data_IF_498503047592
#
_entry.id   IF_498503047592
#
_cell.length_a   1.000
_cell.length_b   1.000
_cell.length_c   1.000
_cell.angle_alpha   90.00
_cell.angle_beta   90.00
_cell.angle_gamma   90.00
#
_symmetry.space_group_name_H-M   'P 1'
#
loop_
_entity.id
_entity.type
_entity.pdbx_description
1 polymer ?
#
# COMPACT_ATOMS: atom_id res chain seq x y z
N UNK A 1 12.25 -32.61 3.27
CA UNK A 1 12.19 -31.33 3.15
C UNK A 1 11.13 -30.78 3.97
N UNK A 2 10.85 -30.35 4.88
CA UNK A 2 9.33 -29.68 5.02
C UNK A 2 9.00 -28.54 4.50
N UNK A 3 7.50 -27.84 4.25
CA UNK A 3 7.30 -26.92 4.28
C UNK A 3 7.30 -25.26 3.77
N UNK A 4 8.21 -25.21 4.81
CA UNK A 4 8.90 -24.26 5.30
C UNK A 4 10.34 -24.10 4.83
N UNK A 5 11.36 -25.46 4.39
CA UNK A 5 12.28 -25.28 3.51
C UNK A 5 12.03 -24.85 2.33
N UNK A 6 10.93 -25.25 1.22
CA UNK A 6 10.42 -25.27 0.19
C UNK A 6 10.32 -23.74 -0.06
N UNK A 7 9.73 -22.91 0.87
CA UNK A 7 9.30 -21.54 0.94
C UNK A 7 10.54 -20.29 1.84
N UNK A 8 11.80 -21.40 1.53
CA UNK A 8 13.12 -20.20 2.73
C UNK A 8 13.11 -19.63 3.86
N UNK A 9 12.08 -20.35 4.23
CA UNK A 9 11.74 -19.03 5.61
C UNK A 9 12.31 -19.08 7.04
N UNK A 10 13.44 -20.14 6.50
CA UNK A 10 14.55 -20.27 7.81
C UNK A 10 14.19 -21.38 8.56
N UNK A 11 14.78 -21.23 10.08
CA UNK A 11 14.16 -22.20 10.87
C UNK A 11 13.10 -22.66 11.53
N UNK A 12 12.38 -23.51 11.16
CA UNK A 12 10.95 -24.28 11.73
C UNK A 12 10.05 -23.27 11.91
N UNK A 13 9.80 -22.69 11.57
CA UNK A 13 8.51 -21.89 12.10
C UNK A 13 7.32 -22.35 12.12
N UNK A 14 6.56 -21.90 13.67
CA UNK A 14 5.58 -22.59 14.42
C UNK A 14 4.38 -22.12 13.84
N UNK A 15 3.71 -22.82 13.33
CA UNK A 15 2.23 -22.49 13.26
C UNK A 15 1.21 -22.60 14.09
N UNK A 16 0.40 -21.02 13.87
CA UNK A 16 -0.30 -21.00 15.06
C UNK A 16 -1.70 -21.28 14.24
N UNK A 17 -2.29 -22.67 14.81
CA UNK A 17 -4.31 -23.13 14.27
C UNK A 17 -4.86 -22.52 15.21
N UNK A 18 -4.98 -21.62 15.57
CA UNK A 18 -5.94 -20.72 16.20
C UNK A 18 -6.02 -19.37 16.04
N UNK A 19 -5.30 -18.90 14.70
CA UNK A 19 -4.66 -17.39 14.11
C UNK A 19 -6.11 -17.83 13.25
N UNK A 20 -6.62 -16.48 13.00
CA UNK A 20 -7.84 -16.12 11.80
C UNK A 20 -7.19 -14.82 11.09
N UNK A 21 -8.05 -14.62 9.94
CA UNK A 21 -7.70 -13.49 9.16
C UNK A 21 -8.60 -12.48 10.34
N UNK A 22 -9.43 -12.35 10.70
CA UNK A 22 -10.02 -11.53 11.81
C UNK A 22 -9.10 -10.96 13.07
N UNK A 23 -7.63 -11.71 13.30
CA UNK A 23 -6.85 -11.26 14.38
C UNK A 23 -6.00 -10.32 13.21
N UNK A 24 -5.49 -11.14 12.29
CA UNK A 24 -4.41 -10.09 11.56
C UNK A 24 -4.79 -8.92 10.63
N UNK A 25 -6.14 -8.68 10.58
CA UNK A 25 -6.71 -7.18 9.66
C UNK A 25 -6.57 -6.66 10.93
N UNK A 26 -8.06 -6.65 12.17
CA UNK A 26 -8.01 -6.42 13.29
C UNK A 26 -6.75 -5.74 14.16
N UNK A 27 -5.61 -6.25 13.86
CA UNK A 27 -4.06 -5.88 14.63
C UNK A 27 -3.50 -5.00 13.71
N UNK A 28 -3.63 -4.64 12.78
CA UNK A 28 -2.53 -2.95 11.92
C UNK A 28 -3.12 -2.20 13.18
N UNK A 29 -1.83 -1.10 13.10
CA UNK A 29 -1.12 -0.42 14.25
C UNK A 29 -2.10 0.25 15.02
N UNK A 30 -3.44 0.68 14.34
CA UNK A 30 -3.93 2.12 14.95
C UNK A 30 -5.23 1.26 16.02
N UNK A 31 -5.39 0.11 15.76
CA UNK A 31 -6.13 -0.27 17.15
C UNK A 31 -5.38 -1.05 18.52
N UNK A 32 -4.39 -0.67 18.62
CA UNK A 32 -3.92 -0.94 19.83
C UNK A 32 -3.85 -2.86 19.58
N UNK A 33 -3.96 -3.24 18.73
CA UNK A 33 -3.18 -5.08 18.70
C UNK A 33 -4.01 -5.17 19.87
N UNK A 34 -4.88 -6.36 19.67
CA UNK A 34 -5.41 -7.08 20.98
C UNK A 34 -3.93 -7.73 21.87
N UNK A 35 -4.49 -7.12 22.96
CA UNK A 35 -2.79 -7.66 23.91
C UNK A 35 -2.78 -9.30 23.29
N UNK A 36 -3.45 -9.94 23.26
CA UNK A 36 -3.18 -11.48 22.73
C UNK A 36 -2.82 -12.21 21.73
N UNK A 37 -2.29 -10.56 20.71
CA UNK A 37 -1.47 -10.71 19.55
C UNK A 37 -0.11 -10.57 19.90
N UNK A 38 -0.08 -9.50 20.49
CA UNK A 38 1.23 -9.02 21.07
C UNK A 38 1.64 -9.60 21.95
N UNK A 39 0.91 -10.59 22.64
CA UNK A 39 2.25 -11.52 23.66
C UNK A 39 2.02 -12.64 23.25
N UNK A 40 1.79 -12.88 21.79
CA UNK A 40 2.08 -14.25 21.19
C UNK A 40 3.42 -13.98 20.33
N UNK A 41 3.67 -12.29 19.75
CA UNK A 41 4.67 -12.35 18.99
C UNK A 41 5.51 -11.30 19.32
N UNK A 42 6.59 -11.87 19.87
CA UNK A 42 7.84 -10.83 19.87
C UNK A 42 8.25 -9.94 18.57
N UNK A 43 9.26 -9.15 19.13
CA UNK A 43 9.73 -8.10 18.09
C UNK A 43 10.57 -9.07 16.91
N UNK A 44 10.65 -9.88 16.98
CA UNK A 44 12.18 -10.85 15.84
C UNK A 44 10.83 -12.07 15.81
N UNK A 45 9.51 -12.28 16.07
CA UNK A 45 9.10 -13.80 15.46
C UNK A 45 7.97 -13.59 14.83
N UNK A 46 7.66 -14.55 14.16
CA UNK A 46 7.04 -14.44 12.95
C UNK A 46 5.75 -15.45 13.24
N UNK A 47 4.58 -15.19 13.34
CA UNK A 47 3.00 -16.49 12.91
C UNK A 47 3.32 -16.96 11.68
N UNK A 48 3.09 -18.34 11.55
CA UNK A 48 2.37 -18.95 10.00
C UNK A 48 1.25 -19.30 10.34
N UNK A 49 0.10 -18.91 9.53
CA UNK A 49 -1.32 -19.86 9.63
C UNK A 49 -1.49 -19.98 8.21
N UNK A 50 -2.31 -20.80 9.23
CA UNK A 50 -3.80 -21.02 7.35
C UNK A 50 -4.58 -20.27 7.23
N UNK A 51 -5.37 -19.92 6.09
CA UNK A 51 -6.75 -19.19 5.57
C UNK A 51 -7.26 -19.80 4.29
N UNK A 52 -8.55 -19.23 4.34
CA UNK A 52 -9.37 -19.51 2.94
C UNK A 52 -9.47 -17.87 2.70
N UNK A 53 -8.86 -17.74 1.60
CA UNK A 53 -8.96 -16.41 1.05
C UNK A 53 -10.25 -16.57 -0.67
N UNK A 54 -11.30 -16.13 0.05
CA UNK A 54 -12.87 -16.23 -1.25
C UNK A 54 -12.59 -14.90 -1.71
N UNK A 55 -11.99 -14.01 -2.19
CA UNK A 55 -12.41 -12.51 -2.81
C UNK A 55 -12.48 -12.76 -4.58
N UNK A 56 -11.91 -14.18 -5.15
CA UNK A 56 -12.37 -14.53 -6.50
C UNK A 56 -13.48 -15.62 -6.34
N UNK A 57 -14.13 -16.00 -7.57
CA UNK A 57 -15.17 -17.17 -7.36
C UNK A 57 -14.58 -18.42 -6.81
N UNK A 58 -13.34 -18.65 -6.88
CA UNK A 58 -13.24 -20.21 -6.30
C UNK A 58 -12.00 -19.60 -5.17
N UNK A 59 -12.56 -20.24 -3.63
CA UNK A 59 -11.82 -19.96 -2.72
C UNK A 59 -10.66 -21.07 -2.68
N UNK A 60 -9.33 -19.60 -2.06
CA UNK A 60 -7.78 -20.57 -2.53
C UNK A 60 -7.57 -21.04 -0.88
N UNK A 61 -7.11 -21.92 -0.30
CA UNK A 61 -6.28 -22.37 0.98
C UNK A 61 -5.11 -21.52 0.83
N UNK A 62 -4.60 -20.50 1.54
CA UNK A 62 -3.64 -19.59 1.70
C UNK A 62 -2.84 -20.29 3.20
N UNK A 63 -1.51 -19.98 2.96
CA UNK A 63 -0.12 -19.80 3.82
C UNK A 63 -0.19 -18.57 4.36
N UNK A 64 -0.63 -17.67 5.67
CA UNK A 64 0.15 -16.38 5.54
C UNK A 64 1.30 -16.24 6.35
N UNK A 65 2.25 -15.59 6.22
CA UNK A 65 2.88 -15.18 7.45
C UNK A 65 2.45 -13.70 7.99
N UNK A 66 2.70 -13.64 9.42
CA UNK A 66 2.11 -12.47 10.35
C UNK A 66 3.11 -12.12 11.58
N UNK A 67 3.98 -10.96 11.33
CA UNK A 67 4.56 -10.46 11.80
C UNK A 67 4.26 -9.24 12.77
N UNK A 68 4.81 -8.73 13.70
CA UNK A 68 3.72 -7.36 14.44
C UNK A 68 3.46 -6.16 13.49
N UNK A 69 4.06 -6.14 12.32
CA UNK A 69 3.75 -4.92 11.72
C UNK A 69 3.72 -5.13 10.20
N UNK A 70 3.69 -6.37 10.13
CA UNK A 70 3.28 -7.14 8.09
C UNK A 70 2.76 -8.09 8.51
N UNK A 71 2.15 -8.20 6.91
CA UNK A 71 1.76 -9.54 6.64
C UNK A 71 1.39 -9.95 5.57
N UNK A 72 1.90 -11.47 4.77
CA UNK A 72 1.75 -11.29 3.52
C UNK A 72 1.40 -13.22 3.18
N UNK A 73 0.47 -13.30 1.95
CA UNK A 73 0.70 -14.61 2.29
C UNK A 73 1.68 -15.29 1.29
N UNK A 74 2.41 -16.35 1.56
CA UNK A 74 3.70 -17.04 1.49
C UNK A 74 3.63 -18.13 0.40
N UNK A 75 2.25 -18.85 0.57
CA UNK A 75 2.18 -19.79 -0.76
C UNK A 75 0.37 -20.19 -0.59
N UNK A 76 0.23 -20.79 -1.55
CA UNK A 76 -0.87 -20.95 -2.48
C UNK A 76 -0.84 -22.83 -1.78
N UNK A 77 -1.73 -23.56 -0.88
CA UNK A 77 -2.40 -24.78 -0.97
C UNK A 77 -2.76 -25.37 -1.62
N UNK A 78 -2.58 -26.69 -2.73
CA UNK A 78 -3.40 -27.32 -3.66
C UNK A 78 -4.39 -28.14 -2.55
N UNK A 79 -5.39 -27.71 -1.93
CA UNK A 79 -6.35 -28.69 -1.38
C UNK A 79 -7.70 -28.84 -1.69
N UNK A 80 -8.22 -29.87 -2.07
CA UNK A 80 -9.48 -30.39 -2.46
C UNK A 80 -10.48 -29.72 -2.65
N UNK A 81 -10.81 -28.66 -3.61
CA UNK A 81 -11.66 -27.42 -4.07
C UNK A 81 -12.93 -27.69 -3.46
N UNK A 82 -13.59 -29.06 -3.23
CA UNK A 82 -14.71 -29.65 -2.76
C UNK A 82 -14.68 -28.79 -1.20
N UNK A 83 -13.49 -29.39 -0.34
CA UNK A 83 -13.59 -29.44 1.49
C UNK A 83 -13.30 -27.62 1.61
N UNK A 84 -12.11 -27.21 0.57
CA UNK A 84 -12.52 -25.60 0.76
C UNK A 84 -13.91 -24.52 0.61
N UNK A 85 -14.42 -25.19 -0.54
CA UNK A 85 -15.54 -24.29 -0.78
C UNK A 85 -16.84 -24.56 0.01
N UNK A 86 -16.75 -26.32 0.85
CA UNK A 86 -17.56 -26.38 2.08
C UNK A 86 -16.74 -25.61 3.59
N UNK A 87 -15.84 -25.77 3.39
CA UNK A 87 -15.27 -24.97 4.68
C UNK A 87 -16.05 -23.33 4.94
N UNK A 88 -16.08 -23.04 4.13
CA UNK A 88 -16.60 -21.51 3.90
C UNK A 88 -17.83 -20.83 3.64
N UNK A 89 -18.25 -22.39 2.95
CA UNK A 89 -20.27 -22.02 3.08
C UNK A 89 -20.73 -22.65 4.70
N UNK A 90 -20.01 -23.34 5.30
CA UNK A 90 -20.41 -23.87 6.71
C UNK A 90 -20.31 -22.71 7.94
N UNK A 91 -19.24 -21.36 7.21
CA UNK A 91 -19.16 -19.84 8.06
C UNK A 91 -19.68 -19.34 7.94
N UNK A 92 -20.66 -19.17 6.11
CA UNK A 92 -21.51 -17.80 6.00
C UNK A 92 -20.73 -16.92 6.14
N UNK A 93 -21.18 -15.41 5.95
CA UNK A 93 -20.81 -14.66 5.81
C UNK A 93 -20.31 -13.65 7.26
N UNK A 94 -18.72 -13.44 7.22
CA UNK A 94 -18.23 -13.19 7.98
C UNK A 94 -18.00 -11.51 7.77
N UNK A 95 -18.99 -10.61 8.94
CA UNK A 95 -18.98 -9.11 8.69
C UNK A 95 -17.97 -8.59 8.13
N UNK A 96 -16.85 -8.27 8.36
CA UNK A 96 -15.94 -7.62 7.97
C UNK A 96 -14.94 -8.05 6.89
N UNK A 97 -14.76 -9.19 6.72
CA UNK A 97 -13.74 -9.87 5.76
C UNK A 97 -14.62 -10.57 5.10
N UNK A 98 -15.84 -10.59 4.47
CA UNK A 98 -16.67 -11.64 4.17
C UNK A 98 -15.76 -12.56 2.83
N UNK A 99 -14.89 -12.12 3.06
CA UNK A 99 -14.38 -13.09 1.65
C UNK A 99 -12.46 -13.46 2.30
N UNK A 100 -12.57 -13.62 3.49
CA UNK A 100 -11.60 -14.00 4.38
C UNK A 100 -11.82 -14.68 5.41
N UNK A 101 -11.72 -15.93 5.32
CA UNK A 101 -12.42 -17.50 6.28
C UNK A 101 -11.09 -18.24 6.81
N UNK A 102 -11.44 -18.49 8.57
CA UNK A 102 -10.69 -19.61 8.98
C UNK A 102 -10.20 -20.65 8.80
N UNK A 103 -9.81 -22.03 8.87
CA UNK A 103 -9.70 -23.26 8.73
C UNK A 103 -10.89 -23.97 9.71
N UNK A 104 -11.43 -24.55 8.85
CA UNK A 104 -12.01 -25.71 10.10
C UNK A 104 -11.27 -27.00 10.16
N UNK A 105 -11.66 -27.82 11.32
CA UNK A 105 -10.99 -29.02 11.60
C UNK A 105 -10.96 -30.09 10.56
N UNK A 106 -11.79 -29.88 9.15
CA UNK A 106 -11.48 -30.89 8.81
C UNK A 106 -10.42 -30.66 7.69
N UNK A 107 -10.05 -29.17 7.20
CA UNK A 107 -9.27 -28.61 6.66
C UNK A 107 -7.87 -28.51 7.66
N UNK A 108 -7.83 -28.45 8.81
CA UNK A 108 -6.62 -29.05 9.78
C UNK A 108 -6.11 -30.20 9.37
N UNK A 109 -7.31 -31.01 9.77
CA UNK A 109 -6.32 -32.43 9.76
C UNK A 109 -6.06 -32.88 8.39
N UNK A 110 -6.54 -32.54 7.24
CA UNK A 110 -5.98 -32.51 6.06
C UNK A 110 -4.45 -31.80 5.67
N UNK A 111 -4.15 -30.97 6.27
CA UNK A 111 -3.02 -29.88 6.00
C UNK A 111 -2.80 -31.08 6.66
N UNK A 112 -2.61 -31.44 8.00
CA UNK A 112 -1.87 -31.98 8.75
C UNK A 112 -1.35 -33.61 8.42
N UNK A 113 -2.13 -34.38 7.43
CA UNK A 113 -1.68 -35.71 7.19
C UNK A 113 -1.28 -35.57 5.67
N UNK A 114 -1.27 -34.28 4.64
CA UNK A 114 -1.05 -34.31 3.32
C UNK A 114 0.71 -32.87 3.37
N UNK A 115 0.26 -32.00 4.17
CA UNK A 115 1.05 -31.08 3.94
C UNK A 115 2.52 -31.18 5.06
N UNK A 116 2.06 -31.43 6.25
CA UNK A 116 2.75 -30.86 7.02
C UNK A 116 3.94 -32.99 7.23
N UNK A 117 3.04 -33.25 7.62
CA UNK A 117 3.78 -34.59 8.17
C UNK A 117 4.35 -35.77 7.10
N UNK A 118 3.92 -35.39 5.91
CA UNK A 118 3.92 -36.35 4.68
C UNK A 118 5.36 -35.34 3.81
N UNK A 119 5.25 -33.99 4.39
CA UNK A 119 6.19 -32.53 3.45
C UNK A 119 6.04 -32.61 1.86
N UNK A 120 4.95 -33.16 1.56
CA UNK A 120 4.41 -33.03 0.04
C UNK A 120 4.67 -31.67 -0.43
N UNK A 121 5.53 -31.39 -0.64
CA UNK A 121 6.51 -30.17 -1.70
C UNK A 121 4.74 -29.78 -3.18
N UNK A 122 3.88 -31.05 -3.39
CA UNK A 122 3.78 -30.72 -4.70
C UNK A 122 2.67 -30.28 -4.43
N UNK A 123 1.73 -30.25 -3.40
CA UNK A 123 1.08 -29.47 -3.32
C UNK A 123 1.10 -27.67 -2.75
N UNK A 124 2.31 -27.07 -2.70
CA UNK A 124 2.66 -25.89 -2.58
C UNK A 124 2.76 -25.12 -3.46
N UNK A 125 2.02 -23.87 -3.46
CA UNK A 125 2.65 -23.32 -4.97
C UNK A 125 2.96 -22.08 -4.19
N UNK A 126 4.72 -21.32 -3.72
CA UNK A 126 5.18 -20.54 -3.32
C UNK A 126 3.86 -19.30 -4.18
N UNK A 127 3.68 -18.47 -3.25
CA UNK A 127 3.72 -16.48 -3.85
C UNK A 127 5.19 -16.21 -3.77
N UNK A 128 5.82 -16.07 -4.91
CA UNK A 128 6.77 -15.29 -5.30
C UNK A 128 6.19 -13.90 -4.44
N UNK A 129 7.09 -13.19 -3.68
CA UNK A 129 6.77 -12.09 -3.53
C UNK A 129 6.78 -10.96 -4.88
N UNK A 130 5.62 -10.55 -5.25
CA UNK A 130 5.76 -9.67 -6.39
C UNK A 130 7.32 -8.49 -6.32
N UNK A 131 7.80 -8.99 -7.50
CA UNK A 131 9.44 -7.79 -7.54
C UNK A 131 8.78 -6.48 -7.30
N UNK A 132 9.34 -5.64 -6.48
CA UNK A 132 8.61 -4.13 -6.18
C UNK A 132 8.96 -3.80 -7.66
N UNK A 133 7.42 -3.08 -8.38
CA UNK A 133 8.05 -2.60 -9.43
C UNK A 133 9.40 -2.56 -9.89
N UNK A 134 9.92 -2.91 -10.78
CA UNK A 134 11.46 -2.13 -11.36
C UNK A 134 10.98 -1.00 -11.98
N UNK A 135 11.00 0.26 -11.61
CA UNK A 135 10.86 1.58 -12.29
C UNK A 135 11.94 1.40 -13.27
N UNK A 136 10.98 1.17 -14.38
CA UNK A 136 11.78 1.50 -15.68
C UNK A 136 12.41 2.45 -16.16
N UNK A 137 12.71 3.07 -17.69
CA UNK A 137 12.95 4.03 -17.60
C UNK A 137 11.92 5.30 -18.25
N UNK A 138 12.15 6.47 -17.72
CA UNK A 138 10.76 7.72 -17.20
C UNK A 138 10.06 7.72 -18.56
N UNK A 139 10.66 7.50 -19.47
CA UNK A 139 10.39 8.25 -21.32
C UNK A 139 10.13 10.10 -20.85
N UNK A 140 10.89 10.28 -19.94
CA UNK A 140 10.77 12.03 -19.79
C UNK A 140 12.00 12.57 -20.20
N UNK A 141 12.09 14.25 -20.47
CA UNK A 141 13.13 14.89 -21.06
C UNK A 141 14.20 14.97 -20.10
N UNK A 142 15.44 14.66 -19.90
CA UNK A 142 16.09 14.81 -18.67
C UNK A 142 16.35 16.43 -18.61
N UNK A 143 16.49 16.31 -17.22
CA UNK A 143 16.70 17.12 -16.08
C UNK A 143 17.85 18.85 -16.94
N UNK A 144 18.85 18.34 -18.18
CA UNK A 144 19.48 19.56 -18.79
C UNK A 144 18.91 19.80 -20.12
N UNK A 145 18.18 19.56 -20.68
CA UNK A 145 17.35 19.66 -21.84
C UNK A 145 16.59 20.77 -21.74
N UNK A 146 16.72 21.76 -22.60
CA UNK A 146 15.71 22.98 -23.02
C UNK A 146 14.27 22.88 -22.72
N UNK A 147 14.48 23.52 -21.57
CA UNK A 147 12.59 23.57 -21.07
C UNK A 147 11.90 24.79 -22.14
N UNK A 148 10.38 24.81 -22.63
CA UNK A 148 9.29 24.82 -23.34
C UNK A 148 9.82 26.73 -23.03
N UNK A 149 9.52 27.52 -23.93
CA UNK A 149 9.95 29.06 -23.76
C UNK A 149 9.11 29.48 -23.03
N UNK A 150 7.92 28.80 -23.42
CA UNK A 150 6.16 29.77 -22.75
C UNK A 150 5.88 28.32 -21.89
N UNK A 151 6.88 27.65 -20.53
CA UNK A 151 6.64 27.33 -19.56
C UNK A 151 6.22 28.58 -18.17
N UNK A 152 5.19 28.20 -18.00
CA UNK A 152 4.55 29.50 -16.93
C UNK A 152 5.31 28.32 -15.44
N UNK A 153 5.48 29.12 -14.38
CA UNK A 153 6.14 28.64 -12.98
C UNK A 153 4.43 28.75 -12.41
N UNK A 154 4.29 27.95 -11.38
CA UNK A 154 3.05 28.09 -10.44
C UNK A 154 3.30 27.68 -9.37
N UNK A 155 3.67 28.89 -8.09
CA UNK A 155 3.74 28.44 -7.22
C UNK A 155 2.57 28.08 -6.03
N UNK A 156 3.05 26.54 -5.53
CA UNK A 156 1.66 25.69 -5.26
C UNK A 156 2.33 26.23 -3.27
N UNK A 157 0.81 26.14 -2.45
CA UNK A 157 1.44 26.10 -1.24
C UNK A 157 1.56 24.72 -0.65
N UNK A 158 3.11 25.24 0.20
CA UNK A 158 3.82 23.56 0.74
C UNK A 158 2.93 23.89 2.30
N UNK A 159 3.80 22.88 2.90
CA UNK A 159 3.88 22.25 4.66
C UNK A 159 2.50 21.84 5.05
N UNK A 160 2.13 21.93 5.96
CA UNK A 160 1.14 21.32 6.95
C UNK A 160 0.11 22.24 6.74
N UNK A 161 -0.99 21.72 6.68
CA UNK A 161 -2.10 22.41 6.71
C UNK A 161 -3.66 21.26 7.63
N UNK A 162 -4.56 22.45 7.79
CA UNK A 162 -5.82 22.24 8.20
C UNK A 162 -6.52 22.94 7.34
N UNK A 163 -7.80 21.45 6.66
CA UNK A 163 -8.30 21.72 5.48
C UNK A 163 -9.59 21.26 6.09
N UNK A 164 -11.04 21.81 5.42
CA UNK A 164 -12.40 21.40 5.49
C UNK A 164 -12.43 20.89 3.69
N UNK A 165 -13.66 20.56 3.84
CA UNK A 165 -14.12 20.06 2.75
C UNK A 165 -13.87 21.34 1.42
N UNK A 166 -14.66 22.51 2.22
CA UNK A 166 -14.54 23.27 1.37
C UNK A 166 -13.48 24.12 0.92
N UNK A 167 -12.07 24.00 1.43
CA UNK A 167 -11.06 24.18 1.37
C UNK A 167 -10.50 23.58 0.10
N UNK A 168 -10.33 22.18 -0.18
CA UNK A 168 -10.39 21.43 -0.77
C UNK A 168 -10.99 21.42 -2.26
N UNK A 169 -12.24 22.04 -1.70
CA UNK A 169 -12.81 22.56 -3.06
C UNK A 169 -12.55 23.81 -3.79
N UNK A 170 -11.74 24.97 -3.59
CA UNK A 170 -11.78 25.94 -3.07
C UNK A 170 -10.40 25.65 -3.71
N UNK A 171 -9.41 24.94 -3.46
CA UNK A 171 -8.08 24.85 -3.62
C UNK A 171 -8.03 24.41 -5.37
N UNK A 172 -9.07 23.03 -5.53
CA UNK A 172 -8.88 21.84 -6.88
C UNK A 172 -9.60 23.60 -7.39
N UNK A 173 -10.50 24.29 -7.69
CA UNK A 173 -10.95 25.38 -9.00
C UNK A 173 -9.94 26.22 -8.57
N UNK A 174 -9.21 26.26 -7.61
CA UNK A 174 -7.76 27.86 -8.12
C UNK A 174 -6.97 27.33 -8.88
N UNK A 175 -6.54 26.04 -8.77
CA UNK A 175 -5.36 25.77 -9.56
C UNK A 175 -5.54 24.70 -10.40
N UNK A 176 -7.52 24.98 -11.36
CA UNK A 176 -7.88 24.06 -11.94
C UNK A 176 -7.19 22.30 -11.97
N UNK A 177 -7.32 21.71 -10.54
CA UNK A 177 -6.42 20.25 -10.53
C UNK A 177 -8.14 19.26 -11.00
N UNK A 178 -7.31 18.36 -12.07
CA UNK A 178 -8.07 17.29 -11.75
C UNK A 178 -8.59 16.63 -10.69
N UNK A 179 -10.00 16.66 -10.29
CA UNK A 179 -10.75 15.66 -8.87
C UNK A 179 -12.18 15.33 -9.60
N UNK A 180 -12.52 14.11 -9.68
CA UNK A 180 -13.53 13.60 -10.68
C UNK A 180 -14.52 13.94 -9.42
N UNK A 181 -14.51 14.19 -8.63
CA UNK A 181 -15.55 14.67 -7.66
C UNK A 181 -15.75 15.77 -7.81
N UNK A 182 -15.60 16.91 -7.81
CA UNK A 182 -14.89 18.18 -7.40
C UNK A 182 -14.62 19.54 -8.51
N UNK A 183 -13.70 19.03 -9.74
CA UNK A 183 -13.15 19.46 -10.98
C UNK A 183 -13.23 18.69 -12.30
N UNK A 184 -14.03 17.32 -12.53
CA UNK A 184 -13.38 16.16 -13.66
C UNK A 184 -13.10 16.72 -14.82
N UNK A 185 -13.39 18.14 -15.37
CA UNK A 185 -12.40 19.47 -16.61
C UNK A 185 -11.89 19.75 -15.88
N UNK A 186 -10.92 19.44 -14.88
CA UNK A 186 -9.60 20.37 -14.27
C UNK A 186 -8.13 19.48 -14.93
N UNK A 187 -7.35 20.61 -15.91
CA UNK A 187 -6.21 20.25 -16.65
C UNK A 187 -5.71 21.10 -16.26
N UNK A 188 -4.53 21.13 -14.58
CA UNK A 188 -3.53 21.47 -14.67
C UNK A 188 -2.37 20.45 -15.62
N UNK A 189 -0.88 21.00 -16.00
CA UNK A 189 -0.19 20.48 -16.32
C UNK A 189 0.86 20.45 -16.25
N UNK A 190 1.60 19.38 -15.70
CA UNK A 190 3.18 19.56 -15.09
C UNK A 190 3.94 19.26 -16.54
N UNK A 191 5.16 19.65 -15.71
CA UNK A 191 6.17 19.68 -16.92
C UNK A 191 7.26 18.68 -16.06
N UNK A 192 7.26 17.38 -16.26
CA UNK A 192 8.05 16.28 -15.27
C UNK A 192 9.33 15.86 -16.38
N UNK A 193 10.77 16.27 -15.58
CA UNK A 193 11.95 15.68 -16.30
C UNK A 193 12.57 14.91 -15.42
N UNK A 194 13.28 13.87 -15.94
CA UNK A 194 14.15 13.10 -14.95
C UNK A 194 15.52 13.05 -14.28
N UNK A 195 15.58 13.34 -13.35
CA UNK A 195 17.06 13.77 -12.60
C UNK A 195 18.14 12.98 -12.85
N UNK A 196 17.94 11.84 -13.59
CA UNK A 196 19.03 11.16 -14.45
C UNK A 196 19.52 9.69 -13.27
N UNK A 197 19.06 10.24 -11.96
CA UNK A 197 19.00 8.84 -10.75
C UNK A 197 18.46 7.71 -10.81
N UNK A 198 17.45 7.69 -11.70
CA UNK A 198 16.20 6.50 -11.50
C UNK A 198 15.36 6.51 -10.51
N UNK A 199 15.63 7.37 -9.85
CA UNK A 199 15.04 7.64 -7.97
C UNK A 199 13.87 8.64 -8.01
N UNK A 200 14.09 9.76 -8.60
CA UNK A 200 13.76 11.06 -8.63
C UNK A 200 13.31 11.49 -10.18
N UNK A 201 12.17 12.12 -10.08
CA UNK A 201 11.80 13.81 -11.22
C UNK A 201 11.67 14.30 -10.22
N UNK A 202 11.30 15.86 -11.36
CA UNK A 202 11.04 17.23 -10.96
C UNK A 202 10.22 17.57 -11.94
N UNK A 203 9.33 18.27 -11.41
CA UNK A 203 8.05 19.05 -12.05
C UNK A 203 8.45 20.67 -12.24
N UNK A 204 8.97 21.05 -13.52
CA UNK A 204 9.84 22.58 -13.83
C UNK A 204 8.30 23.34 -13.63
N UNK A 205 7.01 22.87 -13.94
CA UNK A 205 5.84 23.86 -13.29
C UNK A 205 6.14 24.51 -11.66
N UNK A 206 5.95 23.06 -11.24
CA UNK A 206 5.91 23.70 -9.70
C UNK A 206 7.40 23.66 -8.88
N UNK A 207 8.39 23.25 -9.98
CA UNK A 207 9.81 22.98 -9.23
C UNK A 207 9.58 21.98 -7.90
N UNK A 208 8.41 21.16 -7.67
CA UNK A 208 8.64 19.96 -6.89
C UNK A 208 9.43 18.94 -7.16
N UNK A 209 10.56 18.35 -7.00
CA UNK A 209 11.12 17.09 -6.52
C UNK A 209 10.34 16.13 -6.11
N UNK A 210 9.59 14.95 -6.71
CA UNK A 210 9.25 13.90 -6.30
C UNK A 210 9.75 12.58 -6.02
N UNK A 211 10.17 11.62 -5.36
CA UNK A 211 9.84 10.33 -5.37
C UNK A 211 9.15 9.64 -6.52
N UNK A 212 9.84 8.89 -7.19
CA UNK A 212 9.34 7.63 -8.46
C UNK A 212 8.77 7.02 -7.43
N UNK A 213 9.42 6.03 -6.90
CA UNK A 213 8.90 5.19 -6.09
C UNK A 213 8.14 5.56 -4.87
N UNK A 214 7.69 5.40 -3.56
CA UNK A 214 6.91 5.75 -2.67
C UNK A 214 7.05 4.55 -1.28
N UNK A 215 6.86 5.06 -0.43
CA UNK A 215 6.84 3.73 0.90
C UNK A 215 5.16 2.99 0.75
N UNK A 216 5.11 2.15 1.10
CA UNK A 216 4.00 0.78 1.53
C UNK A 216 3.51 1.45 2.55
N UNK A 217 2.38 0.82 2.39
CA UNK A 217 1.06 1.10 3.67
C UNK A 217 1.60 1.37 5.23
N UNK A 218 1.33 1.95 5.87
CA UNK A 218 1.55 1.68 6.83
C UNK A 218 0.74 3.75 7.95
N UNK A 219 0.92 3.42 9.15
CA UNK A 219 0.16 3.93 9.99
C UNK A 219 1.24 5.93 9.59
N UNK A 220 0.39 6.69 9.79
CA UNK A 220 0.47 8.07 9.79
C UNK A 220 1.29 8.27 10.63
N UNK A 221 2.29 8.06 11.49
CA UNK A 221 2.94 8.10 13.08
C UNK A 221 4.43 6.81 12.14
N UNK A 222 4.11 5.50 11.46
CA UNK A 222 5.54 4.74 11.18
C UNK A 222 5.65 5.48 9.84
N UNK A 223 4.90 5.84 8.91
CA UNK A 223 5.70 6.90 7.74
C UNK A 223 6.04 8.30 7.88
N UNK A 224 5.80 8.84 9.40
CA UNK A 224 6.79 9.90 9.72
C UNK A 224 8.25 9.34 10.15
N UNK A 225 8.40 8.47 10.66
CA UNK A 225 9.33 7.33 11.07
C UNK A 225 10.12 6.69 9.66
N UNK A 226 9.57 6.70 8.26
CA UNK A 226 9.87 6.28 7.14
C UNK A 226 10.83 7.65 6.63
N UNK A 227 9.79 8.46 7.01
CA UNK A 227 10.31 9.99 6.04
C UNK A 227 11.66 10.43 6.52
N UNK A 228 11.81 10.33 8.11
CA UNK A 228 13.08 10.33 8.99
C UNK A 228 14.21 9.74 8.60
N UNK A 229 14.07 8.14 8.41
CA UNK A 229 14.83 7.30 7.99
C UNK A 229 15.47 7.46 6.59
N UNK A 230 14.40 7.62 5.88
CA UNK A 230 14.82 8.54 4.35
C UNK A 230 15.75 9.71 4.11
N UNK A 231 15.41 10.93 5.21
CA UNK A 231 16.64 11.92 5.70
C UNK A 231 17.92 11.59 5.70
N UNK A 232 17.56 10.55 6.80
CA UNK A 232 18.30 10.62 7.38
C UNK A 232 19.52 9.16 6.40
N UNK A 233 18.92 8.39 5.86
CA UNK A 233 20.20 8.11 4.60
C UNK A 233 20.33 9.20 3.39
N UNK A 234 20.00 10.25 3.04
CA UNK A 234 20.04 11.01 1.96
C UNK A 234 19.74 10.60 1.08
N UNK A 235 18.41 10.20 1.27
CA UNK A 235 18.02 9.35 -0.38
C UNK A 235 17.95 10.94 -1.65
N UNK A 236 18.46 9.90 -2.77
CA UNK A 236 18.80 11.16 -3.48
C UNK A 236 19.91 12.12 -3.90
N UNK A 237 20.35 11.75 -2.51
CA UNK A 237 21.68 13.20 -1.62
C UNK A 237 21.07 14.16 -1.55
N UNK A 238 19.65 13.94 -1.13
CA UNK A 238 18.75 15.40 0.00
C UNK A 238 18.41 14.47 1.24
N UNK A 239 18.09 15.65 2.43
CA UNK A 239 18.05 15.00 4.04
C UNK A 239 16.84 16.28 4.27
N UNK A 240 16.07 16.33 2.88
CA UNK A 240 14.85 17.73 3.04
C UNK A 240 13.59 17.40 2.71
N UNK A 241 13.40 15.99 2.26
CA UNK A 241 12.25 15.14 1.77
C UNK A 241 11.13 15.55 2.80
N UNK A 242 9.78 15.72 2.62
CA UNK A 242 8.65 15.94 3.37
C UNK A 242 7.48 15.66 2.72
N UNK A 243 6.40 15.51 3.60
CA UNK A 243 5.24 14.98 2.91
C UNK A 243 4.74 16.26 1.95
N UNK A 244 3.85 15.91 0.95
CA UNK A 244 3.50 16.60 -0.14
C UNK A 244 2.29 17.02 0.41
N UNK A 245 2.35 18.85 -0.03
CA UNK A 245 0.93 19.06 0.47
C UNK A 245 -0.20 18.74 -0.17
N UNK A 246 -1.63 19.11 0.03
CA UNK A 246 -2.62 18.41 -0.85
C UNK A 246 -2.53 19.73 -2.35
N UNK A 247 -1.70 20.66 -2.40
CA UNK A 247 -2.04 20.85 -3.86
C UNK A 247 -0.75 20.24 -4.42
N UNK A 248 0.37 19.93 -4.03
CA UNK A 248 1.45 19.19 -4.62
C UNK A 248 0.78 17.85 -5.02
N UNK A 249 -0.01 17.04 -4.21
CA UNK A 249 -0.43 16.18 -4.22
C UNK A 249 -1.39 15.62 -5.55
N UNK A 250 -1.79 16.82 -5.31
CA UNK A 250 -3.16 17.05 -6.39
C UNK A 250 -2.82 17.35 -8.22
N UNK A 251 -1.21 18.05 -7.90
CA UNK A 251 -1.40 18.88 -9.33
C UNK A 251 -0.69 17.37 -10.11
N UNK A 252 -0.61 16.03 -9.17
CA UNK A 252 0.19 15.32 -10.06
C UNK A 252 -1.27 14.07 -10.81
N UNK A 253 -2.31 14.31 -10.41
CA UNK A 253 -3.44 13.98 -10.82
C UNK A 253 -3.54 14.31 -12.48
N UNK A 254 -3.60 13.50 -12.76
CA UNK A 254 -3.99 13.35 -14.70
C UNK A 254 -5.26 13.29 -15.03
N UNK A 255 -5.60 13.22 -16.34
CA UNK A 255 -7.20 13.04 -16.44
C UNK A 255 -7.35 11.92 -16.95
N UNK A 256 -6.76 11.24 -17.20
CA UNK A 256 -6.85 9.45 -18.06
C UNK A 256 -6.16 8.87 -17.06
N UNK A 257 -6.54 7.86 -16.76
CA UNK A 257 -5.43 6.35 -16.21
C UNK A 257 -4.55 6.09 -17.03
N UNK A 258 -3.69 5.81 -16.27
CA UNK A 258 -2.05 4.88 -17.13
C UNK A 258 -1.92 4.00 -15.91
N UNK A 259 -1.95 2.67 -16.48
CA UNK A 259 -1.88 1.73 -15.58
C UNK A 259 -2.88 1.61 -14.74
N UNK A 260 -4.02 1.73 -14.68
CA UNK A 260 -4.94 1.94 -13.51
C UNK A 260 -4.93 2.75 -12.58
N UNK A 261 -4.33 4.26 -12.54
CA UNK A 261 -3.94 5.41 -11.67
C UNK A 261 -4.16 6.24 -12.50
N UNK A 262 -4.60 7.35 -12.59
CA UNK A 262 -4.59 8.72 -13.09
C UNK A 262 -3.01 9.56 -12.57
N UNK A 263 -2.58 9.00 -12.55
CA UNK A 263 -0.92 9.21 -12.93
C UNK A 263 -0.09 9.03 -13.52
N UNK A 264 1.16 9.53 -13.71
CA UNK A 264 1.86 9.62 -14.80
C UNK A 264 2.86 8.51 -14.56
N UNK A 265 2.73 7.51 -15.76
CA UNK A 265 3.14 6.26 -15.78
C UNK A 265 5.25 6.04 -15.08
N UNK A 266 5.88 7.17 -15.06
CA UNK A 266 6.96 7.69 -14.53
C UNK A 266 7.13 7.33 -13.12
N UNK A 267 6.32 7.58 -12.74
CA UNK A 267 5.78 6.74 -10.89
C UNK A 267 4.97 5.57 -10.65
N UNK A 268 5.80 4.83 -9.85
CA UNK A 268 5.07 3.76 -9.30
C UNK A 268 3.67 3.47 -9.05
N UNK A 269 3.12 2.32 -9.67
CA UNK A 269 1.31 2.11 -9.45
C UNK A 269 1.48 1.27 -7.80
N UNK A 270 2.51 1.29 -7.27
CA UNK A 270 2.17 0.38 -5.97
C UNK A 270 1.60 1.52 -4.90
N UNK A 271 1.38 2.70 -5.50
CA UNK A 271 0.88 3.29 -4.38
C UNK A 271 -0.33 4.23 -4.42
N UNK A 272 -1.19 3.55 -4.64
CA UNK A 272 -2.56 4.15 -5.56
C UNK A 272 -3.13 5.24 -4.29
N UNK A 273 -3.24 5.16 -3.42
CA UNK A 273 -3.31 6.71 -2.87
C UNK A 273 -2.10 6.69 -1.42
N UNK A 274 -2.13 8.30 -1.44
CA UNK A 274 -0.99 8.68 -0.56
C UNK A 274 -1.92 9.90 0.39
N UNK A 275 -0.58 9.94 1.59
CA UNK A 275 -0.69 10.46 3.15
C UNK A 275 -0.58 11.93 2.05
N UNK A 276 -1.07 13.36 2.07
CA UNK A 276 -0.95 14.56 1.89
C UNK A 276 -0.43 15.30 3.89
N UNK A 277 0.37 16.12 3.53
CA UNK A 277 0.44 17.28 5.18
C UNK A 277 -0.97 17.74 5.39
N UNK A 278 -1.88 17.36 5.51
CA UNK A 278 -2.72 17.86 5.83
C UNK A 278 -4.16 17.07 6.72
N UNK A 279 -4.54 17.96 7.36
CA UNK A 279 -5.53 16.93 8.30
C UNK A 279 -7.11 17.93 8.71
N UNK A 280 -7.91 16.90 9.15
CA UNK A 280 -9.12 17.84 8.68
C UNK A 280 -9.86 17.34 10.23
N UNK A 281 -10.48 18.42 10.95
CA UNK A 281 -10.90 18.74 12.37
C UNK A 281 -12.88 18.16 12.05
N UNK A 282 -13.19 17.38 13.00
CA UNK A 282 -12.41 16.91 14.25
C UNK A 282 -11.87 15.52 13.66
N UNK A 283 -10.54 15.25 14.06
CA UNK A 283 -9.65 13.76 13.77
C UNK A 283 -9.85 13.18 12.28
N UNK A 284 -8.63 13.62 11.57
CA UNK A 284 -8.53 12.71 10.45
C UNK A 284 -7.34 13.45 9.50
N UNK A 285 -7.04 12.27 8.73
CA UNK A 285 -5.29 12.69 7.11
C UNK A 285 -6.41 12.75 6.72
N UNK A 286 -6.33 13.63 5.67
CA UNK A 286 -6.59 13.89 3.99
C UNK A 286 -5.49 13.00 2.91
N UNK A 287 -5.66 12.74 2.14
CA UNK A 287 -5.42 11.55 0.88
C UNK A 287 -5.98 12.34 -0.14
N UNK A 288 -4.54 11.84 -1.26
CA UNK A 288 -4.79 12.03 -2.68
C UNK A 288 -4.74 10.67 -3.32
N UNK A 289 -6.18 10.03 -3.75
CA UNK A 289 -6.40 9.12 -4.65
C UNK A 289 -6.06 8.67 -5.77
N UNK A 290 -5.42 8.31 -6.46
CA UNK A 290 -4.77 8.57 -7.87
C UNK A 290 -5.67 7.11 -8.49
N UNK A 291 -6.13 6.06 -7.77
CA UNK A 291 -7.68 4.89 -8.13
C UNK A 291 -8.24 5.63 -8.76
N UNK A 292 -8.88 6.52 -8.04
CA UNK A 292 -10.62 6.84 -8.06
C UNK A 292 -10.11 8.17 -8.56
N UNK A 293 -9.25 9.55 -8.38
CA UNK A 293 -9.05 10.33 -9.04
C UNK A 293 -9.53 11.84 -7.94
N UNK A 294 -9.55 11.46 -6.92
CA UNK A 294 -10.02 12.17 -6.07
C UNK A 294 -9.31 12.84 -4.94
N UNK A 295 -9.32 13.34 -4.46
CA UNK A 295 -8.80 13.51 -2.52
C UNK A 295 -9.71 13.13 -1.85
N UNK A 296 -9.81 12.75 -0.70
CA UNK A 296 -10.52 11.64 0.41
C UNK A 296 -9.89 12.20 1.69
N UNK A 297 -11.08 12.15 2.92
CA UNK A 297 -10.16 12.16 4.04
C UNK A 297 -10.68 10.77 4.86
N UNK A 298 -9.92 10.35 5.39
CA UNK A 298 -10.36 9.23 6.65
C UNK A 298 -9.99 9.40 8.17
N UNK A 299 -10.86 9.53 9.01
CA UNK A 299 -10.69 9.53 10.68
C UNK A 299 -9.12 8.86 10.96
N UNK A 300 -8.62 9.31 11.87
CA UNK A 300 -7.21 9.08 12.49
C UNK A 300 -7.36 7.61 12.88
N UNK A 301 -8.43 6.56 13.20
CA UNK A 301 -8.32 5.53 13.72
C UNK A 301 -8.10 4.65 12.49
N UNK A 302 -8.22 4.67 11.45
CA UNK A 302 -7.89 3.91 10.10
C UNK A 302 -6.55 4.20 9.62
N UNK A 303 -6.18 3.05 9.65
CA UNK A 303 -4.73 2.42 9.94
C UNK A 303 -4.03 2.95 9.22
N UNK A 304 -3.86 2.95 7.78
CA UNK A 304 -2.56 3.60 6.94
C UNK A 304 -3.32 3.83 5.49
N UNK A 305 -1.94 4.42 4.87
CA UNK A 305 -1.58 5.07 3.79
C UNK A 305 -0.56 4.93 3.47
N UNK A 306 -0.45 5.05 2.16
CA UNK A 306 0.81 4.96 1.42
C UNK A 306 1.66 6.07 1.55
N UNK A 307 2.95 6.03 1.41
CA UNK A 307 3.67 7.67 1.14
C UNK A 307 4.57 7.48 -0.31
N UNK A 308 4.23 8.79 -0.66
CA UNK A 308 5.38 9.43 -1.96
C UNK A 308 5.91 10.95 -1.18
N UNK A 309 6.90 10.82 -1.47
CA UNK A 309 7.72 12.19 -0.47
C UNK A 309 8.60 13.23 -1.70
N UNK A 310 8.17 14.39 -1.27
CA UNK A 310 8.57 15.44 -2.22
C UNK A 310 9.45 16.80 -1.34
N UNK A 311 10.77 17.48 -2.05
CA UNK A 311 10.85 18.35 -1.82
C UNK A 311 10.94 19.57 -2.73
#
# INVERSE_FOLDING_TARGET
MGLFTLLKLGNQPVIDWEMSPEYTFGTFESWGGKEQVRSKISRKERIYYFFIDAWDDTPRLCLMERGVKHARVVAEILAPPEMVRKCVDDQGKVAIFERSHGINEEVKTWLLENIIETCDESKVVPIEEEERESLGLTGLPGADEPLPADLERVDLPSGPAEMSEEDVVALVKKYNFTDHERNPEGNFKNFLVDNGDGRTVTDKVTGVMWQRGGADIMSHRSMRRELERLNAAQFAGYNDWRFPSMAEALSLMEQEKNRDLFLHPCFSSEQPFIFVDAIRRPGGYWFVDFKHGRAFWSSGTIPGGFGRFCR
#
